data_IF_883530479535
#
_entry.id   IF_883530479535
#
_cell.length_a   1.000
_cell.length_b   1.000
_cell.length_c   1.000
_cell.angle_alpha   90.00
_cell.angle_beta   90.00
_cell.angle_gamma   90.00
#
_symmetry.space_group_name_H-M   'P 1'
#
loop_
_entity.id
_entity.type
_entity.pdbx_description
1 polymer ?
#
# COMPACT_ATOMS: atom_id res chain seq x y z
N UNK A 1 -20.11 16.99 -31.60
CA UNK A 1 -21.78 16.93 -30.91
C UNK A 1 -22.09 16.39 -29.83
N UNK A 2 -22.80 17.34 -28.99
CA UNK A 2 -23.03 17.24 -27.25
C UNK A 2 -24.04 16.57 -27.31
N UNK A 3 -24.41 15.34 -26.44
CA UNK A 3 -25.91 14.73 -26.07
C UNK A 3 -26.14 14.50 -24.59
N UNK A 4 -26.78 15.10 -24.47
CA UNK A 4 -27.63 15.32 -22.56
C UNK A 4 -27.14 14.16 -21.46
N UNK A 5 -27.40 14.58 -20.57
CA UNK A 5 -27.63 13.27 -19.12
C UNK A 5 -29.18 13.97 -19.09
N UNK A 6 -29.80 12.51 -19.05
CA UNK A 6 -31.14 13.33 -17.83
C UNK A 6 -31.47 11.74 -17.95
N UNK A 7 -32.06 10.83 -16.54
CA UNK A 7 -33.23 10.45 -16.21
C UNK A 7 -32.84 10.75 -14.34
N UNK A 8 -33.27 11.47 -13.42
CA UNK A 8 -33.50 11.06 -12.47
C UNK A 8 -34.92 12.58 -12.59
N UNK A 9 -36.43 11.78 -11.88
CA UNK A 9 -37.10 12.85 -11.34
C UNK A 9 -37.13 12.86 -9.74
N UNK A 10 -37.26 13.72 -8.97
CA UNK A 10 -37.58 13.31 -7.83
C UNK A 10 -38.74 13.51 -7.68
N UNK A 11 -39.50 12.81 -6.88
CA UNK A 11 -40.80 12.96 -6.09
C UNK A 11 -40.98 12.18 -4.99
N UNK A 12 -41.62 13.22 -4.13
CA UNK A 12 -41.62 13.09 -2.56
C UNK A 12 -43.13 12.38 -2.58
N UNK A 13 -43.20 11.21 -2.59
CA UNK A 13 -44.58 10.03 -2.29
C UNK A 13 -44.53 9.20 -1.41
N UNK A 14 -45.63 8.49 -0.39
CA UNK A 14 -45.67 8.12 0.69
C UNK A 14 -45.05 6.69 1.03
N UNK A 15 -44.19 6.66 1.94
CA UNK A 15 -43.97 5.48 2.80
C UNK A 15 -44.67 4.49 2.40
N UNK A 16 -45.27 3.81 1.22
CA UNK A 16 -45.95 2.16 1.57
C UNK A 16 -45.29 1.25 1.56
N UNK A 17 -45.33 0.75 2.88
CA UNK A 17 -44.87 -0.81 3.21
C UNK A 17 -45.02 -1.84 1.94
N UNK A 18 -44.74 -2.07 1.39
CA UNK A 18 -44.25 -3.22 0.45
C UNK A 18 -44.29 -3.98 1.09
N UNK A 19 -44.67 -5.31 1.39
CA UNK A 19 -44.16 -6.93 1.62
C UNK A 19 -44.25 -7.56 0.58
N UNK A 20 -42.69 -7.66 -0.09
CA UNK A 20 -42.48 -8.32 -0.86
C UNK A 20 -40.90 -8.80 -0.64
N UNK A 21 -40.57 -10.13 -2.04
CA UNK A 21 -39.46 -10.46 -1.13
C UNK A 21 -38.26 -9.11 -1.70
N UNK A 22 -36.86 -9.72 -1.22
CA UNK A 22 -36.01 -9.34 -1.52
C UNK A 22 -35.45 -8.78 -2.90
N UNK A 23 -35.91 -10.09 -3.56
CA UNK A 23 -35.74 -10.02 -5.08
C UNK A 23 -36.95 -9.23 -5.79
N UNK A 24 -37.87 -8.91 -5.06
CA UNK A 24 -38.79 -8.14 -5.76
C UNK A 24 -38.48 -6.49 -5.43
N UNK A 25 -37.90 -6.30 -4.21
CA UNK A 25 -36.80 -4.67 -4.34
C UNK A 25 -35.99 -4.83 -5.07
N UNK A 26 -35.11 -5.52 -5.19
CA UNK A 26 -33.88 -5.96 -6.18
C UNK A 26 -34.30 -4.96 -7.25
N UNK A 27 -35.36 -5.98 -8.36
CA UNK A 27 -36.37 -5.87 -9.27
C UNK A 27 -36.95 -4.41 -9.63
N UNK A 28 -37.69 -4.02 -8.24
CA UNK A 28 -38.24 -1.99 -8.27
C UNK A 28 -37.85 -1.11 -7.95
N UNK A 29 -36.22 -1.23 -7.14
CA UNK A 29 -35.86 0.25 -6.90
C UNK A 29 -34.56 0.33 -7.59
N UNK A 30 -34.09 -0.64 -8.56
CA UNK A 30 -32.43 -0.66 -9.61
C UNK A 30 -32.89 -0.18 -10.84
N UNK A 31 -34.29 -0.04 -11.21
CA UNK A 31 -34.08 0.13 -12.72
C UNK A 31 -33.34 -0.62 -13.99
N UNK A 32 -33.14 -1.96 -12.94
CA UNK A 32 -31.87 -2.34 -14.12
C UNK A 32 -32.76 -3.49 -14.46
N UNK A 33 -32.37 -3.22 -16.13
CA UNK A 33 -32.57 -3.98 -17.40
C UNK A 33 -31.43 -5.00 -17.03
N UNK A 34 -31.97 -6.41 -17.18
CA UNK A 34 -31.35 -7.69 -17.44
C UNK A 34 -29.98 -7.13 -18.78
N UNK A 35 -28.78 -7.06 -17.85
CA UNK A 35 -27.32 -6.61 -18.40
C UNK A 35 -26.83 -5.24 -17.73
N UNK A 36 -27.63 -4.89 -16.68
CA UNK A 36 -27.09 -3.61 -16.02
C UNK A 36 -25.94 -3.56 -14.80
N UNK A 37 -26.31 -4.36 -14.41
CA UNK A 37 -25.26 -4.73 -12.96
C UNK A 37 -23.98 -5.56 -13.43
N UNK A 38 -23.55 -6.25 -14.53
CA UNK A 38 -22.48 -6.54 -15.25
C UNK A 38 -21.96 -6.26 -16.74
N UNK A 39 -20.42 -5.81 -16.30
CA UNK A 39 -19.38 -4.98 -17.04
C UNK A 39 -18.37 -6.08 -17.11
N UNK A 40 -17.96 -6.63 -18.04
CA UNK A 40 -17.23 -7.50 -18.17
C UNK A 40 -17.59 -9.12 -17.07
N UNK A 41 -16.04 -8.91 -16.14
CA UNK A 41 -16.00 -9.77 -15.61
C UNK A 41 -16.37 -8.95 -14.33
N UNK A 42 -16.40 -7.71 -13.70
CA UNK A 42 -16.99 -7.31 -12.65
C UNK A 42 -18.83 -7.70 -12.89
N UNK A 43 -19.36 -8.34 -11.93
CA UNK A 43 -20.89 -8.24 -11.55
C UNK A 43 -21.52 -8.05 -10.11
N UNK A 44 -22.61 -7.72 -10.02
CA UNK A 44 -22.80 -7.46 -9.00
C UNK A 44 -24.00 -8.81 -8.26
N UNK A 45 -23.96 -9.00 -7.30
CA UNK A 45 -23.77 -10.63 -6.67
C UNK A 45 -25.22 -9.53 -5.22
N UNK A 46 -25.66 -10.69 -4.27
CA UNK A 46 -26.77 -10.33 -3.35
C UNK A 46 -27.15 -11.43 -2.44
N UNK A 47 -26.80 -11.29 -0.91
CA UNK A 47 -27.39 -12.21 -0.10
C UNK A 47 -28.48 -11.42 1.01
N UNK A 48 -29.13 -12.89 1.40
CA UNK A 48 -29.37 -12.17 3.17
C UNK A 48 -28.41 -12.44 4.30
N UNK A 49 -28.23 -11.84 5.33
CA UNK A 49 -27.76 -11.89 6.48
C UNK A 49 -27.48 -13.70 7.21
N UNK A 50 -28.41 -14.52 6.67
CA UNK A 50 -28.94 -16.13 7.25
C UNK A 50 -27.60 -16.37 5.94
N UNK A 51 -27.17 -16.41 5.04
CA UNK A 51 -26.81 -16.31 3.64
C UNK A 51 -27.32 -17.04 2.86
N UNK A 52 -28.83 -16.61 2.55
CA UNK A 52 -29.41 -17.11 1.48
C UNK A 52 -29.89 -16.06 -0.16
N UNK A 53 -28.74 -16.94 -1.23
CA UNK A 53 -29.04 -16.00 -2.31
C UNK A 53 -29.69 -15.41 -2.83
N UNK A 54 -29.65 -13.75 -3.32
CA UNK A 54 -30.96 -13.43 -3.99
C UNK A 54 -30.60 -13.16 -5.24
N UNK A 55 -29.42 -12.98 -5.15
CA UNK A 55 -29.03 -12.78 -6.87
C UNK A 55 -27.74 -12.98 -7.62
N UNK A 56 -27.41 -13.87 -8.20
CA UNK A 56 -26.22 -14.27 -8.58
C UNK A 56 -25.72 -14.41 -10.11
N UNK A 57 -25.67 -13.47 -11.03
CA UNK A 57 -26.00 -13.20 -12.48
C UNK A 57 -25.26 -14.44 -13.24
N UNK A 58 -24.29 -15.16 -12.71
CA UNK A 58 -23.81 -16.04 -13.29
C UNK A 58 -23.65 -17.37 -12.78
N UNK A 59 -24.70 -17.49 -12.01
CA UNK A 59 -24.92 -19.00 -11.30
C UNK A 59 -26.36 -18.76 -10.83
N UNK A 60 -27.35 -18.16 -11.54
CA UNK A 60 -28.59 -17.88 -11.54
C UNK A 60 -29.45 -19.52 -10.40
N UNK A 61 -28.76 -20.46 -10.65
CA UNK A 61 -29.38 -21.98 -10.46
C UNK A 61 -29.04 -22.06 -8.84
N UNK A 62 -28.73 -20.43 -8.18
CA UNK A 62 -28.18 -20.74 -6.65
C UNK A 62 -28.92 -19.85 -6.02
N UNK A 63 -29.83 -19.34 -6.37
CA UNK A 63 -30.82 -18.19 -6.31
C UNK A 63 -31.60 -19.01 -5.39
N UNK A 64 -31.80 -18.22 -3.88
CA UNK A 64 -33.06 -18.87 -3.21
C UNK A 64 -32.10 -19.97 -1.97
N UNK A 65 -30.93 -20.50 -2.53
CA UNK A 65 -30.55 -21.61 -1.41
C UNK A 65 -29.25 -20.75 -0.70
N UNK A 66 -29.13 -21.57 0.41
CA UNK A 66 -28.63 -21.08 2.14
C UNK A 66 -26.73 -21.16 0.99
N UNK A 67 -26.03 -20.47 1.22
CA UNK A 67 -24.44 -20.79 1.05
C UNK A 67 -23.52 -20.02 2.13
N UNK A 68 -24.32 -19.66 3.57
CA UNK A 68 -23.64 -19.30 4.89
C UNK A 68 -22.76 -20.64 5.02
N UNK A 69 -22.27 -21.89 4.61
CA UNK A 69 -21.22 -22.82 4.89
C UNK A 69 -20.45 -22.77 3.81
N UNK A 70 -20.48 -21.95 2.85
CA UNK A 70 -19.89 -22.77 1.69
C UNK A 70 -18.27 -21.86 1.66
N UNK A 71 -17.31 -22.59 1.04
CA UNK A 71 -16.10 -22.80 1.80
C UNK A 71 -15.15 -22.67 0.15
N UNK A 72 -14.04 -21.77 -0.07
CA UNK A 72 -13.66 -21.96 -0.88
C UNK A 72 -12.57 -23.74 -1.33
N UNK A 73 -11.69 -23.56 -2.16
CA UNK A 73 -10.41 -24.88 -1.86
C UNK A 73 -9.51 -24.88 -0.58
N UNK A 74 -9.19 -23.23 -0.02
CA UNK A 74 -8.58 -23.65 1.05
C UNK A 74 -9.19 -23.67 2.29
N UNK A 75 -10.26 -23.82 2.31
CA UNK A 75 -11.17 -23.42 3.38
C UNK A 75 -12.01 -22.79 4.12
N UNK A 76 -11.91 -21.70 2.96
CA UNK A 76 -12.27 -20.00 3.46
C UNK A 76 -14.13 -20.12 3.32
N UNK A 77 -14.41 -20.02 4.62
CA UNK A 77 -16.15 -19.77 4.31
C UNK A 77 -16.16 -18.14 3.99
N UNK A 78 -15.91 -17.57 2.83
CA UNK A 78 -16.12 -16.31 1.93
C UNK A 78 -17.31 -15.80 2.44
N UNK A 79 -19.04 -16.50 2.61
CA UNK A 79 -19.38 -16.21 2.63
C UNK A 79 -20.18 -15.92 3.78
N UNK A 80 -19.59 -16.17 5.09
CA UNK A 80 -19.42 -15.73 6.18
C UNK A 80 -18.68 -14.54 6.49
N UNK A 81 -17.44 -14.34 5.80
CA UNK A 81 -16.27 -13.30 5.90
C UNK A 81 -17.48 -12.14 5.32
N UNK A 82 -18.11 -12.31 4.13
CA UNK A 82 -18.67 -11.34 3.48
C UNK A 82 -20.17 -10.79 4.36
N UNK A 83 -20.51 -11.67 5.15
CA UNK A 83 -22.03 -11.37 6.09
C UNK A 83 -21.35 -10.55 7.29
N UNK A 84 -20.14 -10.99 8.03
CA UNK A 84 -19.62 -10.06 8.98
C UNK A 84 -19.14 -8.63 8.62
N UNK A 85 -18.15 -8.60 7.21
CA UNK A 85 -17.90 -7.63 6.83
C UNK A 85 -19.21 -6.34 5.85
N UNK A 86 -20.68 -6.89 5.84
CA UNK A 86 -22.04 -6.52 5.44
C UNK A 86 -21.99 -5.59 6.84
N UNK A 87 -22.30 -6.39 7.96
CA UNK A 87 -22.57 -6.57 9.26
C UNK A 87 -21.67 -5.08 9.99
N UNK A 88 -20.31 -4.81 9.72
CA UNK A 88 -19.53 -3.75 9.70
C UNK A 88 -19.81 -2.53 9.19
N UNK A 89 -20.85 -2.49 8.76
CA UNK A 89 -20.88 -1.25 7.14
C UNK A 89 -20.30 -1.66 6.19
N UNK A 90 -19.98 -2.95 5.74
CA UNK A 90 -19.19 -3.00 4.56
C UNK A 90 -17.91 -3.54 4.14
N UNK A 91 -16.63 -3.79 3.42
CA UNK A 91 -15.34 -4.08 3.43
C UNK A 91 -14.87 -4.73 1.79
N UNK A 92 -13.32 -4.95 2.07
CA UNK A 92 -13.14 -5.60 1.02
C UNK A 92 -13.03 -7.19 1.42
N UNK A 93 -13.37 -8.20 0.37
CA UNK A 93 -12.61 -9.89 0.18
C UNK A 93 -12.43 -10.32 -0.56
N UNK A 94 -11.40 -11.01 -0.22
CA UNK A 94 -10.40 -11.92 -0.86
C UNK A 94 -10.67 -13.40 -0.61
N UNK A 95 -11.15 -14.35 -1.91
CA UNK A 95 -11.44 -15.74 -2.03
C UNK A 95 -11.44 -16.21 -3.40
N UNK A 96 -11.00 -18.04 -3.46
CA UNK A 96 -11.25 -18.09 -4.41
C UNK A 96 -12.61 -18.50 -5.32
N UNK A 97 -12.86 -17.97 -6.33
CA UNK A 97 -14.09 -18.19 -6.98
C UNK A 97 -14.12 -19.16 -8.29
N UNK A 98 -15.14 -19.21 -8.63
CA UNK A 98 -15.25 -19.80 -10.06
C UNK A 98 -15.37 -18.47 -11.06
N UNK A 99 -14.69 -18.13 -12.22
CA UNK A 99 -14.56 -17.43 -13.19
C UNK A 99 -15.39 -17.70 -14.22
N UNK A 100 -16.45 -16.59 -14.51
CA UNK A 100 -17.17 -16.80 -15.67
C UNK A 100 -16.56 -16.85 -17.06
N UNK A 101 -15.83 -15.96 -17.19
CA UNK A 101 -14.98 -15.37 -18.23
C UNK A 101 -13.85 -16.70 -18.29
N UNK A 102 -13.32 -17.71 -17.60
CA UNK A 102 -12.40 -18.49 -18.06
C UNK A 102 -13.15 -20.02 -17.77
N UNK A 103 -14.27 -19.66 -18.50
CA UNK A 103 -15.15 -21.58 -18.26
C UNK A 103 -15.08 -21.96 -16.64
N UNK A 104 -15.39 -20.68 -15.63
CA UNK A 104 -15.14 -21.34 -14.02
C UNK A 104 -14.41 -22.41 -13.81
N UNK A 105 -12.85 -21.48 -14.53
CA UNK A 105 -11.91 -22.38 -13.17
C UNK A 105 -11.71 -21.06 -12.18
N UNK A 106 -11.55 -22.05 -11.21
CA UNK A 106 -11.19 -20.92 -9.76
C UNK A 106 -10.05 -20.53 -9.49
N UNK A 107 -10.15 -19.57 -9.56
CA UNK A 107 -9.36 -18.39 -9.56
C UNK A 107 -9.31 -16.98 -8.01
N UNK A 108 -9.11 -16.43 -7.95
CA UNK A 108 -8.91 -15.72 -7.02
C UNK A 108 -9.42 -14.72 -7.39
N UNK A 109 -10.47 -14.00 -6.59
CA UNK A 109 -10.97 -13.32 -6.81
C UNK A 109 -11.31 -11.93 -5.78
N UNK A 110 -11.34 -11.05 -5.80
CA UNK A 110 -11.61 -9.52 -5.03
C UNK A 110 -12.99 -9.26 -4.76
N UNK A 111 -13.82 -8.88 -4.30
CA UNK A 111 -15.16 -8.52 -3.87
C UNK A 111 -15.12 -7.34 -2.87
N UNK A 112 -15.54 -6.04 -3.22
CA UNK A 112 -16.29 -5.09 -1.86
C UNK A 112 -17.83 -5.81 -1.51
N UNK A 113 -18.02 -6.09 -0.55
CA UNK A 113 -19.38 -5.83 0.17
C UNK A 113 -19.93 -4.88 0.64
N UNK A 114 -21.41 -4.86 0.52
CA UNK A 114 -22.00 -3.50 1.32
C UNK A 114 -23.63 -3.93 1.62
N UNK A 115 -23.71 -3.54 2.96
CA UNK A 115 -25.49 -3.91 3.67
C UNK A 115 -25.93 -2.74 2.48
N UNK A 116 -26.90 -3.28 2.47
CA UNK A 116 -28.28 -2.27 1.98
C UNK A 116 -29.49 -1.72 2.29
N UNK A 117 -29.25 -3.06 3.69
CA UNK A 117 -30.34 -2.87 4.57
C UNK A 117 -30.07 -4.06 5.70
N UNK A 118 -31.06 -3.31 6.69
CA UNK A 118 -31.42 -4.59 7.92
C UNK A 118 -31.27 -6.40 7.37
N UNK A 119 -32.15 -6.05 5.94
CA UNK A 119 -32.31 -7.95 6.05
C UNK A 119 -31.20 -8.43 4.87
N UNK A 120 -30.23 -7.74 3.93
CA UNK A 120 -29.59 -7.98 2.91
C UNK A 120 -28.17 -6.96 2.74
N UNK A 121 -27.61 -7.49 2.00
CA UNK A 121 -25.96 -6.96 1.45
C UNK A 121 -25.87 -7.60 -0.16
N UNK A 122 -25.15 -6.83 -0.97
CA UNK A 122 -24.68 -6.58 -2.17
C UNK A 122 -23.17 -6.82 -1.86
N UNK A 123 -22.61 -7.60 -3.12
CA UNK A 123 -21.25 -7.75 -3.27
C UNK A 123 -20.60 -7.19 -4.79
N UNK A 124 -19.96 -6.91 -4.85
CA UNK A 124 -19.42 -6.72 -6.22
C UNK A 124 -18.14 -6.89 -6.45
N UNK A 125 -17.04 -7.71 -7.62
CA UNK A 125 -15.77 -8.51 -7.62
C UNK A 125 -15.37 -8.16 -8.75
N UNK A 126 -13.81 -8.17 -8.64
CA UNK A 126 -13.12 -8.24 -9.90
C UNK A 126 -12.17 -10.02 -9.29
N UNK A 127 -11.72 -10.70 -10.43
CA UNK A 127 -10.97 -11.72 -10.89
C UNK A 127 -9.89 -11.49 -11.25
N UNK A 128 -8.56 -11.81 -10.03
CA UNK A 128 -7.23 -11.08 -10.24
C UNK A 128 -6.30 -11.74 -11.26
N UNK A 129 -6.90 -12.89 -11.84
CA UNK A 129 -6.12 -13.25 -12.85
C UNK A 129 -5.84 -12.72 -14.61
N UNK A 130 -6.91 -11.70 -14.82
CA UNK A 130 -7.20 -10.52 -15.46
C UNK A 130 -6.51 -9.19 -15.21
N UNK A 131 -5.47 -9.66 -14.05
CA UNK A 131 -4.64 -8.63 -13.94
C UNK A 131 -3.42 -8.93 -13.99
N UNK A 132 -2.97 -8.90 -14.86
CA UNK A 132 -1.18 -9.44 -15.25
C UNK A 132 -0.54 -8.52 -14.33
N UNK A 133 0.02 -9.05 -13.29
CA UNK A 133 1.09 -8.60 -12.70
C UNK A 133 1.96 -7.25 -12.01
N UNK A 134 0.72 -6.66 -11.76
CA UNK A 134 0.64 -5.00 -10.74
C UNK A 134 -0.44 -5.10 -10.15
N UNK A 135 -0.39 -5.09 -8.55
CA UNK A 135 -1.39 -5.13 -7.80
C UNK A 135 -1.28 -3.75 -7.58
N UNK A 136 -2.28 -3.16 -7.55
CA UNK A 136 -2.26 -1.83 -7.03
C UNK A 136 -2.21 -1.34 -5.67
N UNK A 137 -1.58 -0.02 -4.91
CA UNK A 137 -1.52 0.22 -3.43
C UNK A 137 -2.55 0.29 -2.85
N UNK A 138 -4.14 0.34 -3.75
CA UNK A 138 -5.48 0.44 -3.48
C UNK A 138 -5.76 -0.97 -3.30
N UNK A 139 -5.12 -2.29 -3.99
CA UNK A 139 -5.53 -3.55 -3.86
C UNK A 139 -5.12 -3.94 -2.22
N UNK A 140 -3.28 -3.72 -2.37
CA UNK A 140 -2.58 -3.95 -1.38
C UNK A 140 -3.13 -4.00 -0.04
N UNK A 141 -3.65 -2.48 0.35
CA UNK A 141 -4.44 -2.14 0.96
C UNK A 141 -5.77 -3.00 1.56
N UNK A 142 -6.49 -2.89 0.68
CA UNK A 142 -7.87 -4.46 0.76
C UNK A 142 -7.01 -5.56 1.07
N UNK A 143 -6.21 -5.71 0.07
CA UNK A 143 -5.26 -7.32 0.84
C UNK A 143 -5.37 -7.41 2.42
N UNK A 144 -4.46 -6.51 2.69
CA UNK A 144 -3.96 -6.54 4.35
C UNK A 144 -5.69 -6.16 5.03
N UNK A 145 -6.54 -5.53 5.01
CA UNK A 145 -7.62 -5.36 5.50
C UNK A 145 -8.37 -6.25 5.52
N UNK A 146 -8.59 -7.06 4.40
CA UNK A 146 -9.15 -8.75 4.37
C UNK A 146 -8.73 -9.60 5.24
N UNK A 147 -7.45 -9.54 5.43
CA UNK A 147 -6.64 -10.28 6.50
C UNK A 147 -7.09 -9.92 7.87
N UNK A 148 -6.79 -8.87 8.37
CA UNK A 148 -7.41 -8.30 9.20
C UNK A 148 -8.97 -8.58 9.98
N UNK A 149 -9.59 -8.62 8.68
CA UNK A 149 -11.05 -9.23 8.81
C UNK A 149 -11.33 -10.47 8.59
N UNK A 150 -10.67 -11.51 8.19
CA UNK A 150 -10.25 -12.48 8.49
C UNK A 150 -9.84 -13.59 9.89
N UNK A 151 -8.99 -12.20 10.50
CA UNK A 151 -8.67 -12.57 11.54
C UNK A 151 -9.17 -12.47 12.70
N UNK A 152 -9.95 -11.40 12.55
CA UNK A 152 -11.03 -11.33 13.74
C UNK A 152 -12.25 -12.39 13.43
N UNK A 153 -12.31 -12.57 12.26
CA UNK A 153 -13.08 -14.23 12.34
C UNK A 153 -13.28 -15.16 12.48
N UNK A 154 -11.66 -15.64 12.22
CA UNK A 154 -11.11 -16.95 12.90
C UNK A 154 -10.53 -16.92 14.19
N UNK A 155 -10.09 -15.49 14.62
CA UNK A 155 -9.08 -16.10 15.71
C UNK A 155 -7.67 -15.92 15.42
N UNK A 156 -6.65 -15.32 16.58
CA UNK A 156 -5.32 -15.50 16.41
C UNK A 156 -4.90 -15.84 15.83
N UNK A 157 -5.03 -17.56 16.43
CA UNK A 157 -4.04 -18.66 16.34
C UNK A 157 -4.54 -19.68 14.75
N UNK A 158 -5.96 -19.63 14.27
CA UNK A 158 -6.14 -19.45 13.27
C UNK A 158 -5.57 -18.96 11.89
N UNK A 159 -5.26 -18.14 12.38
CA UNK A 159 -4.92 -16.44 11.65
C UNK A 159 -3.81 -16.74 10.87
N UNK A 160 -2.96 -17.17 12.27
CA UNK A 160 -1.19 -17.20 12.33
C UNK A 160 -1.01 -18.43 11.43
N UNK A 161 -1.92 -19.17 11.80
CA UNK A 161 -1.28 -20.61 11.05
C UNK A 161 -1.73 -20.49 9.62
N UNK A 162 -2.55 -19.47 9.12
CA UNK A 162 -2.69 -19.47 7.81
C UNK A 162 -1.75 -18.31 6.99
N UNK A 163 -1.44 -17.83 7.53
CA UNK A 163 -0.29 -16.52 7.64
C UNK A 163 0.82 -17.48 7.38
N UNK A 164 0.91 -18.35 7.82
CA UNK A 164 2.40 -18.90 7.59
C UNK A 164 2.33 -19.79 6.95
N UNK A 165 1.47 -20.15 5.92
CA UNK A 165 1.46 -20.87 4.78
C UNK A 165 1.78 -20.10 3.25
N UNK A 166 3.08 -20.71 2.90
CA UNK A 166 3.10 -20.48 1.38
C UNK A 166 2.63 -20.55 0.36
N UNK A 167 1.63 -21.51 0.17
CA UNK A 167 0.73 -21.60 -0.43
C UNK A 167 -1.14 -21.12 0.33
N UNK A 168 -1.37 -20.50 0.91
CA UNK A 168 -2.40 -20.09 1.91
C UNK A 168 -2.99 -19.20 1.13
N UNK A 169 -4.09 -19.10 1.56
CA UNK A 169 -5.19 -17.53 0.99
C UNK A 169 -3.96 -16.52 0.83
N UNK A 170 -3.50 -15.85 2.09
CA UNK A 170 -3.06 -14.63 1.53
C UNK A 170 -0.68 -14.57 1.86
N UNK A 171 -0.95 -15.68 0.66
CA UNK A 171 0.09 -15.66 0.33
C UNK A 171 0.02 -15.96 -1.28
N UNK A 172 0.56 -14.64 -2.52
CA UNK A 172 0.74 -14.76 -3.67
C UNK A 172 1.71 -14.61 -4.39
N UNK A 173 2.79 -15.24 -4.76
CA UNK A 173 3.96 -14.56 -4.97
C UNK A 173 4.85 -13.82 -3.83
N UNK A 174 5.25 -12.89 -4.50
CA UNK A 174 5.91 -12.14 -3.42
C UNK A 174 4.94 -10.67 -2.70
N UNK A 175 3.55 -10.60 -2.62
CA UNK A 175 2.34 -10.19 -2.04
C UNK A 175 1.94 -11.21 -0.54
N UNK A 176 2.32 -11.17 0.31
CA UNK A 176 1.94 -12.29 1.23
C UNK A 176 2.16 -11.60 2.78
N UNK A 177 1.11 -11.89 3.61
CA UNK A 177 1.35 -11.12 5.28
C UNK A 177 2.18 -11.67 5.78
N UNK A 178 2.38 -10.49 6.56
CA UNK A 178 3.24 -11.02 7.55
C UNK A 178 2.87 -10.59 8.59
N UNK A 179 2.79 -11.09 10.31
CA UNK A 179 1.87 -10.48 11.26
C UNK A 179 3.03 -10.42 12.44
N UNK A 180 3.02 -9.34 13.20
CA UNK A 180 3.62 -8.53 14.31
C UNK A 180 3.31 -8.49 15.57
N UNK A 181 3.19 -8.67 16.76
CA UNK A 181 3.04 -8.06 18.28
C UNK A 181 3.16 -6.46 18.14
N UNK A 182 2.67 -6.02 18.91
CA UNK A 182 2.95 -4.66 19.51
C UNK A 182 4.10 -4.67 20.60
N UNK A 183 5.34 -5.55 20.50
CA UNK A 183 6.31 -5.75 21.80
C UNK A 183 7.04 -5.93 20.42
N UNK A 184 7.47 -5.92 18.84
CA UNK A 184 7.85 -6.30 17.58
C UNK A 184 8.44 -7.48 17.62
N UNK A 185 7.48 -8.32 18.18
CA UNK A 185 7.94 -10.09 18.33
C UNK A 185 7.31 -10.39 16.82
N UNK A 186 8.21 -11.04 15.43
CA UNK A 186 7.48 -11.76 14.60
C UNK A 186 6.39 -12.91 15.09
N UNK A 187 5.13 -12.96 14.96
CA UNK A 187 4.03 -13.76 14.70
C UNK A 187 3.95 -14.82 13.53
N UNK A 188 4.10 -13.93 12.76
CA UNK A 188 3.87 -15.20 11.06
C UNK A 188 4.59 -14.45 10.07
N UNK A 189 5.35 -15.33 9.09
CA UNK A 189 6.24 -15.38 7.84
C UNK A 189 5.97 -16.46 7.39
N UNK A 190 5.44 -16.39 5.76
CA UNK A 190 5.29 -17.21 5.23
C UNK A 190 6.92 -17.80 4.63
N UNK A 191 7.71 -17.23 4.30
CA UNK A 191 8.74 -17.29 3.66
C UNK A 191 9.95 -16.85 4.58
N UNK A 192 9.86 -16.66 6.14
CA UNK A 192 10.68 -16.30 7.25
C UNK A 192 10.52 -17.42 8.27
N UNK A 193 10.11 -18.18 8.01
CA UNK A 193 9.41 -19.10 9.53
C UNK A 193 10.42 -19.28 10.60
N UNK A 194 12.14 -19.20 10.73
CA UNK A 194 12.98 -19.30 11.33
C UNK A 194 13.16 -17.75 12.18
N UNK A 195 12.60 -16.89 11.90
CA UNK A 195 12.66 -15.74 12.42
C UNK A 195 10.97 -15.71 13.72
N UNK A 196 10.31 -16.33 12.99
CA UNK A 196 8.94 -16.47 13.95
C UNK A 196 9.23 -16.12 15.32
N UNK A 197 8.70 -15.50 16.32
CA UNK A 197 9.11 -15.94 17.46
C UNK A 197 10.14 -14.86 18.28
N UNK A 198 11.20 -14.35 17.06
CA UNK A 198 11.68 -13.58 17.82
C UNK A 198 11.14 -11.71 17.92
N UNK A 199 12.30 -11.36 18.70
CA UNK A 199 12.02 -9.40 18.81
C UNK A 199 12.54 -9.15 17.64
N UNK A 200 12.31 -8.40 17.08
CA UNK A 200 12.50 -7.68 15.74
C UNK A 200 12.40 -5.92 16.13
N UNK A 201 12.27 -5.64 17.22
CA UNK A 201 12.01 -4.46 17.32
C UNK A 201 12.95 -2.81 17.10
N UNK A 202 14.01 -3.61 16.74
CA UNK A 202 15.39 -3.11 16.67
C UNK A 202 15.81 -3.03 15.43
N UNK A 203 15.09 -3.82 14.58
CA UNK A 203 15.25 -4.68 13.37
C UNK A 203 15.04 -3.20 12.27
N UNK A 204 16.26 -3.13 11.06
CA UNK A 204 16.17 -1.55 10.30
C UNK A 204 16.35 -2.60 8.81
N UNK A 205 16.06 -1.53 8.48
CA UNK A 205 16.78 -1.92 6.85
C UNK A 205 18.36 -1.52 6.99
N UNK A 206 18.43 -2.43 5.31
CA UNK A 206 20.12 -2.27 5.18
C UNK A 206 20.25 -0.53 5.61
N UNK A 207 19.88 0.46 5.76
CA UNK A 207 20.06 1.92 5.45
C UNK A 207 19.96 2.61 6.78
N UNK A 208 19.36 1.82 7.71
CA UNK A 208 18.67 2.28 9.17
C UNK A 208 17.68 2.53 9.53
N UNK A 209 16.49 2.74 8.44
CA UNK A 209 14.74 2.64 8.76
C UNK A 209 14.62 2.06 9.87
N UNK A 210 14.22 2.26 10.32
CA UNK A 210 13.89 1.29 11.90
C UNK A 210 12.00 1.19 10.95
N UNK A 211 12.19 -0.05 10.51
CA UNK A 211 10.72 -0.42 9.90
C UNK A 211 10.01 -0.94 10.57
N UNK A 212 10.07 -1.64 11.79
CA UNK A 212 9.28 -2.55 12.73
C UNK A 212 8.21 -1.65 13.64
N UNK A 213 9.24 -0.58 13.82
CA UNK A 213 8.38 0.77 14.78
C UNK A 213 8.25 1.76 14.08
N UNK A 214 8.35 1.82 13.06
CA UNK A 214 7.04 2.59 12.02
C UNK A 214 5.99 2.13 11.54
N UNK A 215 6.40 0.62 11.25
CA UNK A 215 4.73 0.02 11.09
C UNK A 215 4.00 -0.52 12.25
N UNK A 216 4.75 -0.63 13.52
CA UNK A 216 3.69 -0.78 14.72
C UNK A 216 2.96 0.80 14.91
N UNK A 217 3.58 2.08 14.53
CA UNK A 217 2.80 3.25 15.20
C UNK A 217 2.27 3.38 13.80
N UNK A 218 2.11 3.19 12.84
CA UNK A 218 1.34 2.91 11.59
C UNK A 218 0.40 2.62 12.22
N UNK A 219 0.60 1.35 12.58
CA UNK A 219 -0.99 -0.08 12.47
C UNK A 219 -1.31 0.87 13.68
N UNK A 220 -0.72 1.20 15.05
CA UNK A 220 -1.23 1.86 16.44
C UNK A 220 -2.66 3.16 15.68
N UNK A 221 -2.45 3.45 14.84
CA UNK A 221 -2.90 4.55 14.63
C UNK A 221 -4.33 4.37 13.37
N UNK A 222 -4.79 3.10 13.13
CA UNK A 222 -5.39 3.04 12.40
C UNK A 222 -4.81 2.38 11.27
N UNK A 223 -3.42 2.01 10.40
CA UNK A 223 -3.36 1.34 9.40
C UNK A 223 -2.91 2.47 8.34
N UNK A 224 -1.95 2.11 7.53
CA UNK A 224 -1.30 3.23 6.56
C UNK A 224 -0.49 2.08 5.26
N UNK A 225 0.36 3.58 4.66
CA UNK A 225 1.15 2.67 3.97
C UNK A 225 2.19 3.44 4.83
N UNK A 226 3.14 2.21 4.66
CA UNK A 226 4.94 2.68 4.44
C UNK A 226 5.92 2.04 3.45
N UNK A 227 7.01 3.02 3.67
CA UNK A 227 8.21 2.26 2.47
C UNK A 227 8.99 1.68 3.48
N UNK A 228 9.88 1.08 2.50
CA UNK A 228 11.08 0.69 3.42
C UNK A 228 12.09 -0.11 2.51
N UNK A 229 13.67 -0.33 2.24
CA UNK A 229 13.90 -1.22 1.40
C UNK A 229 13.90 -2.77 2.21
N UNK A 230 13.91 -3.71 0.86
CA UNK A 230 13.80 -5.30 1.46
C UNK A 230 14.41 -6.39 0.40
N UNK A 231 14.82 -7.29 0.67
CA UNK A 231 15.65 -8.12 0.00
C UNK A 231 14.50 -8.35 -1.11
N UNK A 232 15.03 -8.08 -2.34
CA UNK A 232 13.99 -9.18 -3.10
C UNK A 232 14.40 -10.86 -3.30
N UNK A 233 13.25 -11.48 -3.47
CA UNK A 233 12.91 -12.51 -3.34
C UNK A 233 14.10 -13.06 -4.73
N UNK A 234 15.40 -14.09 -4.70
CA UNK A 234 15.87 -14.50 -5.51
C UNK A 234 15.19 -15.89 -5.34
N UNK A 235 14.67 -16.55 -6.53
CA UNK A 235 14.16 -17.61 -6.43
C UNK A 235 13.16 -18.39 -5.33
N UNK A 236 12.64 -17.38 -4.47
CA UNK A 236 11.66 -17.83 -3.79
C UNK A 236 12.37 -17.65 -2.21
N UNK A 237 13.44 -17.09 -2.52
CA UNK A 237 13.99 -17.16 -0.85
C UNK A 237 14.35 -15.30 -0.90
N UNK A 238 14.01 -15.21 0.73
CA UNK A 238 14.36 -14.03 0.95
C UNK A 238 15.85 -14.11 1.56
N UNK A 239 17.12 -13.50 1.77
CA UNK A 239 17.83 -13.24 2.67
C UNK A 239 18.48 -11.86 2.63
N UNK A 240 18.37 -11.67 4.47
CA UNK A 240 18.89 -10.33 4.74
C UNK A 240 19.85 -10.06 4.78
N UNK A 241 21.09 -11.55 5.04
CA UNK A 241 22.60 -10.73 4.47
C UNK A 241 22.81 -10.46 3.14
N UNK A 242 21.73 -10.71 2.12
CA UNK A 242 21.97 -10.56 0.86
C UNK A 242 21.86 -8.77 0.30
N UNK A 243 23.43 -7.67 1.09
CA UNK A 243 22.27 -6.65 0.91
C UNK A 243 22.30 -5.63 -0.26
N UNK A 244 23.14 -6.44 -1.62
CA UNK A 244 22.71 -6.09 -2.70
C UNK A 244 21.54 -6.36 -3.48
N UNK A 245 20.41 -7.28 -2.70
CA UNK A 245 19.34 -7.59 -3.27
C UNK A 245 17.96 -6.22 -2.50
N UNK A 246 18.47 -5.29 -1.75
CA UNK A 246 17.88 -4.69 -1.18
C UNK A 246 17.22 -3.55 -2.54
N UNK A 247 15.98 -3.80 -2.53
CA UNK A 247 15.01 -2.86 -3.19
C UNK A 247 14.06 -2.14 -2.63
N UNK A 248 13.40 -1.02 -2.87
CA UNK A 248 12.53 -0.24 -2.62
C UNK A 248 10.98 -1.03 -2.30
N UNK A 249 10.21 -1.00 -1.38
CA UNK A 249 9.04 -1.94 -1.44
C UNK A 249 8.33 -0.71 -1.05
N UNK A 250 6.80 -0.75 -1.02
CA UNK A 250 5.43 0.25 -0.46
C UNK A 250 4.94 -1.09 0.36
N UNK A 251 4.59 -1.02 2.08
CA UNK A 251 4.06 -1.66 2.70
C UNK A 251 2.70 -0.80 2.65
N UNK A 252 1.74 -2.06 3.09
CA UNK A 252 0.34 -1.18 3.96
C UNK A 252 0.27 -2.34 4.71
N UNK A 253 -0.23 -1.63 6.34
CA UNK A 253 0.35 -2.06 7.62
C UNK A 253 -1.08 -1.61 8.21
N UNK A 254 -1.88 -2.98 9.09
CA UNK A 254 -3.17 -2.69 9.55
C UNK A 254 -3.21 -3.52 10.94
N UNK A 255 -3.74 -2.89 11.89
CA UNK A 255 -4.12 -3.29 13.53
C UNK A 255 -5.00 -4.54 13.43
N UNK A 256 -4.60 -5.76 13.79
CA UNK A 256 -5.40 -7.03 14.34
C UNK A 256 -6.19 -6.55 15.70
N UNK A 257 -7.12 -5.98 16.37
CA UNK A 257 -7.33 -5.67 17.75
C UNK A 257 -6.65 -5.07 18.20
N UNK A 258 -6.21 -5.09 19.60
CA UNK A 258 -5.21 -4.59 20.02
C UNK A 258 -4.00 -4.93 20.77
N UNK A 259 -3.87 -5.95 19.88
CA UNK A 259 -2.25 -7.28 20.53
C UNK A 259 -1.32 -6.81 19.53
N UNK A 260 -1.93 -6.79 18.10
CA UNK A 260 -0.90 -7.22 17.22
C UNK A 260 -1.75 -6.41 15.72
N UNK A 261 -0.42 -6.19 14.67
CA UNK A 261 -1.04 -5.96 13.62
C UNK A 261 0.08 -6.68 12.25
N UNK A 262 -0.92 -6.61 11.54
CA UNK A 262 -0.34 -7.20 9.95
C UNK A 262 0.34 -6.76 8.87
N UNK A 263 0.69 -6.82 7.64
CA UNK A 263 1.84 -6.14 6.34
C UNK A 263 1.65 -6.99 5.38
N UNK A 264 1.44 -6.34 4.47
CA UNK A 264 1.95 -6.70 3.28
C UNK A 264 2.74 -5.94 2.33
N UNK A 265 3.20 -6.23 1.53
CA UNK A 265 3.85 -5.28 0.33
C UNK A 265 4.57 -5.79 -0.97
N UNK A 266 4.77 -4.70 -1.74
CA UNK A 266 5.32 -4.79 -3.02
C UNK A 266 6.40 -4.09 -3.92
N UNK A 267 7.05 -5.13 -4.23
CA UNK A 267 8.29 -4.22 -5.07
C UNK A 267 7.94 -2.82 -5.97
N UNK A 268 8.39 -1.98 -5.63
CA UNK A 268 8.46 -0.78 -7.03
C UNK A 268 8.62 -1.19 -8.44
N UNK A 269 9.13 -2.33 -8.68
CA UNK A 269 9.02 -3.11 -9.78
C UNK A 269 7.84 -3.54 -10.29
N UNK A 270 7.06 -4.05 -8.84
CA UNK A 270 5.59 -4.51 -9.42
C UNK A 270 4.87 -3.40 -9.64
N UNK A 271 5.26 -2.62 -9.58
CA UNK A 271 4.36 -0.87 -9.56
C UNK A 271 4.11 -0.77 -10.69
N UNK A 272 5.05 -0.68 -11.73
CA UNK A 272 5.28 -0.01 -13.19
C UNK A 272 4.61 -0.71 -13.80
N UNK A 273 4.10 0.31 -14.41
CA UNK A 273 3.76 -0.19 -15.88
C UNK A 273 4.65 -0.74 -17.00
N UNK A 274 4.23 -2.00 -17.50
CA UNK A 274 5.03 -2.08 -18.51
C UNK A 274 6.01 -2.97 -18.43
N UNK A 275 6.65 -3.11 -17.19
CA UNK A 275 7.75 -3.59 -17.35
C UNK A 275 8.96 -2.85 -17.38
N UNK A 276 8.68 -1.08 -16.67
CA UNK A 276 9.42 -0.52 -16.29
C UNK A 276 9.83 -0.95 -14.71
N UNK A 277 11.22 -0.18 -13.99
CA UNK A 277 12.05 -1.18 -12.95
C UNK A 277 11.34 -0.33 -12.08
N UNK A 278 10.46 1.15 -11.90
CA UNK A 278 10.15 1.94 -11.30
C UNK A 278 8.71 2.66 -11.58
N UNK A 279 8.29 3.16 -10.28
CA UNK A 279 6.78 4.61 -10.57
C UNK A 279 7.89 5.29 -11.60
N UNK A 280 6.75 6.15 -12.26
CA UNK A 280 7.35 7.61 -13.16
C UNK A 280 7.34 7.81 -12.15
N UNK A 281 7.26 9.01 -11.35
CA UNK A 281 7.35 9.99 -10.46
C UNK A 281 8.58 9.53 -9.81
N UNK A 282 9.34 8.26 -9.72
CA UNK A 282 10.61 7.94 -9.01
C UNK A 282 11.60 8.56 -9.78
N UNK A 283 11.17 7.19 -11.12
CA UNK A 283 12.26 7.33 -12.48
C UNK A 283 12.54 8.84 -12.76
N UNK A 284 11.94 9.97 -12.95
CA UNK A 284 11.73 11.54 -13.48
C UNK A 284 12.60 11.75 -11.58
N UNK A 285 12.48 11.56 -10.98
CA UNK A 285 13.49 12.05 -9.60
C UNK A 285 14.70 11.48 -9.96
N UNK A 286 15.27 10.20 -9.89
CA UNK A 286 16.62 9.60 -10.20
C UNK A 286 17.11 10.36 -11.14
N UNK A 287 16.53 10.51 -12.63
CA UNK A 287 17.22 11.64 -13.46
C UNK A 287 17.29 12.70 -13.25
N UNK A 288 16.84 13.61 -12.41
CA UNK A 288 17.15 14.89 -11.97
C UNK A 288 18.64 14.42 -10.95
N UNK A 289 18.49 13.64 -10.21
CA UNK A 289 19.71 13.73 -9.58
C UNK A 289 20.59 12.99 -10.47
N UNK A 290 20.42 12.35 -11.21
CA UNK A 290 22.43 12.11 -12.36
C UNK A 290 22.47 13.34 -12.98
N UNK A 291 21.68 14.10 -13.55
CA UNK A 291 21.82 15.32 -14.24
C UNK A 291 22.34 16.07 -13.26
N UNK A 292 22.30 16.57 -12.51
CA UNK A 292 22.77 17.72 -11.38
C UNK A 292 24.04 16.90 -10.69
N UNK A 293 24.40 15.16 -10.81
CA UNK A 293 25.69 14.72 -10.44
C UNK A 293 26.56 14.84 -11.67
N UNK A 294 26.03 15.05 -13.41
CA UNK A 294 26.67 14.86 -14.43
C UNK A 294 27.16 16.18 -14.51
N UNK A 295 26.12 17.32 -13.91
CA UNK A 295 26.55 18.76 -13.91
C UNK A 295 27.69 19.00 -13.07
N UNK A 296 27.71 18.17 -11.80
CA UNK A 296 28.87 18.90 -10.72
C UNK A 296 30.33 18.01 -11.10
N UNK A 297 29.86 16.69 -11.53
CA UNK A 297 31.48 16.68 -12.52
C UNK A 297 31.78 17.43 -13.54
N UNK A 298 31.34 17.67 -14.58
CA UNK A 298 31.60 18.30 -15.06
C UNK A 298 31.95 19.85 -15.46
N UNK A 299 31.12 20.37 -14.62
CA UNK A 299 31.40 22.00 -14.60
C UNK A 299 31.58 22.21 -13.13
N UNK A 300 31.19 21.42 -12.27
CA UNK A 300 32.53 22.33 -10.90
C UNK A 300 31.26 22.40 -10.20
N UNK A 301 31.12 22.57 -8.94
CA UNK A 301 31.11 23.55 -7.41
C UNK A 301 30.05 25.03 -7.95
N UNK A 302 31.20 25.57 -8.49
CA UNK A 302 30.37 26.98 -8.80
C UNK A 302 28.83 27.04 -9.70
N UNK A 303 29.11 26.22 -11.11
CA UNK A 303 28.02 26.00 -11.92
C UNK A 303 26.79 25.41 -11.51
N UNK A 304 27.61 24.26 -10.39
CA UNK A 304 26.25 23.64 -10.04
C UNK A 304 25.31 24.17 -8.64
N UNK A 305 26.02 24.10 -8.07
CA UNK A 305 25.42 25.23 -6.41
C UNK A 305 24.90 26.21 -7.10
N UNK A 306 24.89 27.03 -8.17
CA UNK A 306 23.99 28.09 -8.37
C UNK A 306 22.99 27.42 -9.82
N UNK A 307 23.07 26.45 -9.83
CA UNK A 307 21.83 26.12 -10.44
C UNK A 307 20.85 25.17 -9.78
N UNK A 308 21.39 24.39 -8.90
CA UNK A 308 20.72 23.39 -7.52
C UNK A 308 20.09 25.04 -6.84
N UNK A 309 20.57 25.67 -6.52
CA UNK A 309 20.16 27.29 -5.94
C UNK A 309 19.13 27.76 -6.63
N UNK A 310 19.15 27.52 -7.78
CA UNK A 310 18.07 28.36 -8.56
C UNK A 310 16.68 27.60 -8.94
N UNK A 311 15.39 28.51 -7.96
CA UNK A 311 13.89 28.03 -7.76
C UNK A 311 13.25 27.96 -8.79
N UNK A 312 14.03 28.33 -10.30
CA UNK A 312 13.74 28.54 -10.99
C UNK A 312 14.27 28.10 -12.55
N UNK A 313 15.33 27.25 -12.26
CA UNK A 313 16.41 26.58 -12.66
C UNK A 313 15.62 25.11 -13.30
N UNK A 314 16.63 24.36 -14.02
CA UNK A 314 16.14 22.99 -13.78
C UNK A 314 16.32 22.19 -12.82
N UNK A 315 16.25 22.18 -11.78
CA UNK A 315 16.44 21.08 -11.28
C UNK A 315 15.35 21.43 -9.68
N UNK A 316 14.83 22.14 -10.49
CA UNK A 316 13.08 22.14 -9.48
C UNK A 316 12.22 22.11 -10.60
N UNK A 317 11.44 20.67 -10.66
CA UNK A 317 10.60 20.09 -11.48
C UNK A 317 9.25 21.64 -10.79
N UNK A 318 7.87 20.97 -11.63
CA UNK A 318 6.69 21.51 -11.79
C UNK A 318 5.89 20.80 -11.05
N UNK A 319 6.40 19.78 -9.95
CA UNK A 319 5.85 19.04 -9.36
C UNK A 319 6.35 19.36 -8.29
N UNK A 320 7.10 20.09 -8.46
CA UNK A 320 8.44 20.43 -6.62
C UNK A 320 9.26 19.86 -6.18
N UNK A 321 9.35 18.79 -6.92
CA UNK A 321 11.07 17.96 -6.83
C UNK A 321 12.21 18.95 -7.00
N UNK A 322 13.11 18.84 -6.00
CA UNK A 322 14.16 19.94 -6.08
C UNK A 322 15.28 18.65 -5.61
N UNK A 323 16.64 19.11 -6.24
CA UNK A 323 18.20 18.56 -5.89
C UNK A 323 18.31 19.44 -4.37
N UNK A 324 19.10 18.37 -3.61
CA UNK A 324 19.82 19.18 -2.56
C UNK A 324 21.60 18.98 -2.47
N UNK A 325 22.56 19.56 -2.20
CA UNK A 325 24.00 19.04 -2.06
C UNK A 325 24.49 19.02 -0.62
N UNK A 326 25.01 18.41 -0.36
CA UNK A 326 25.32 17.90 0.89
C UNK A 326 27.17 17.54 0.67
N UNK A 327 27.87 18.03 1.53
CA UNK A 327 29.09 17.42 2.35
C UNK A 327 28.64 16.12 2.56
N UNK A 328 30.16 15.42 2.87
CA UNK A 328 29.63 14.17 3.55
C UNK A 328 30.60 14.20 4.96
N UNK A 329 30.56 15.41 5.73
CA UNK A 329 30.04 15.67 7.02
C UNK A 329 28.82 16.22 7.13
N UNK A 330 27.62 16.12 6.21
CA UNK A 330 26.10 16.44 6.39
C UNK A 330 26.16 18.18 6.23
N UNK A 331 27.12 18.91 5.87
CA UNK A 331 27.14 20.41 5.56
C UNK A 331 26.34 20.52 4.33
N UNK A 332 25.09 21.44 4.35
CA UNK A 332 24.58 21.87 3.27
C UNK A 332 24.98 22.73 2.19
N UNK A 333 25.12 22.58 1.22
CA UNK A 333 25.95 23.39 0.12
C UNK A 333 25.12 24.13 -0.56
N UNK A 334 24.18 23.30 -1.48
CA UNK A 334 23.40 24.20 -2.29
C UNK A 334 21.75 23.55 -1.81
N UNK A 335 21.07 24.78 -1.83
CA UNK A 335 19.24 24.11 -1.53
C UNK A 335 18.53 25.73 -1.97
N UNK A 336 17.47 24.94 -3.42
CA UNK A 336 16.66 26.04 -3.69
C UNK A 336 15.73 26.93 -2.88
N UNK A 337 15.39 26.10 -1.60
CA UNK A 337 14.26 26.59 -0.58
C UNK A 337 15.11 27.26 0.59
N UNK A 338 15.86 26.46 1.09
CA UNK A 338 16.65 26.86 2.11
C UNK A 338 18.35 27.55 1.85
N UNK A 339 18.02 28.93 1.35
CA UNK A 339 19.33 29.54 1.14
C UNK A 339 20.22 29.64 2.60
N UNK A 340 19.48 30.16 3.57
CA UNK A 340 20.17 30.61 5.07
C UNK A 340 20.35 29.42 5.70
N UNK A 341 20.16 27.98 5.31
CA UNK A 341 20.64 26.82 6.17
C UNK A 341 22.30 26.63 5.12
N UNK A 342 22.39 26.87 4.21
CA UNK A 342 23.89 27.26 3.60
C UNK A 342 25.16 27.11 4.74
N UNK A 343 25.68 26.00 4.52
CA UNK A 343 26.87 26.39 5.73
C UNK A 343 26.59 25.67 6.78
N UNK A 344 25.23 24.90 7.03
CA UNK A 344 25.20 24.58 8.36
C UNK A 344 24.80 22.98 8.46
N UNK A 345 25.40 22.12 9.04
CA UNK A 345 25.16 20.57 9.39
C UNK A 345 24.04 20.46 10.02
N UNK A 346 23.56 18.62 9.29
CA UNK A 346 22.29 18.01 9.40
C UNK A 346 22.86 16.90 10.26
N UNK A 347 23.84 16.36 10.36
CA UNK A 347 24.78 15.01 10.35
C UNK A 347 23.88 14.75 11.24
N UNK A 348 23.50 14.97 12.61
CA UNK A 348 23.29 14.53 13.94
C UNK A 348 21.98 14.43 13.99
N UNK A 349 21.32 15.12 13.43
CA UNK A 349 19.90 15.33 13.42
C UNK A 349 19.21 13.86 13.19
N UNK A 350 18.44 12.99 14.20
CA UNK A 350 17.52 11.73 13.83
C UNK A 350 16.47 12.60 13.32
N UNK A 351 15.83 11.57 12.36
CA UNK A 351 13.83 11.56 12.48
C UNK A 351 13.27 11.46 13.58
N UNK A 352 12.25 11.12 13.40
CA UNK A 352 11.27 11.08 14.87
C UNK A 352 11.32 9.20 14.91
N UNK A 353 11.99 8.97 14.44
CA UNK A 353 12.23 7.72 14.77
C UNK A 353 13.61 6.84 15.22
N UNK A 354 14.38 8.13 15.29
CA UNK A 354 16.01 7.88 15.04
C UNK A 354 17.01 7.58 14.58
N UNK A 355 16.09 7.01 13.16
CA UNK A 355 17.06 7.16 12.37
C UNK A 355 18.03 8.34 11.99
N UNK A 356 19.19 8.23 11.99
CA UNK A 356 20.17 9.47 11.69
C UNK A 356 20.25 9.71 10.03
N UNK A 357 19.15 10.78 9.60
CA UNK A 357 18.81 10.17 7.99
C UNK A 357 20.13 11.02 7.22
N UNK A 358 20.55 11.95 7.51
CA UNK A 358 21.69 12.80 6.83
C UNK A 358 22.86 12.11 6.82
N UNK A 359 23.65 11.00 7.92
CA UNK A 359 24.24 10.21 8.37
C UNK A 359 24.41 9.05 7.17
N UNK A 360 22.97 8.41 7.10
CA UNK A 360 22.45 7.13 6.47
C UNK A 360 22.76 7.95 4.95
N UNK A 361 22.01 8.65 4.08
CA UNK A 361 22.42 9.23 2.96
C UNK A 361 24.08 9.65 2.48
N UNK A 362 24.51 10.12 3.50
CA UNK A 362 25.86 10.69 3.18
C UNK A 362 26.61 8.97 2.89
N UNK A 363 26.39 8.08 3.60
CA UNK A 363 27.26 6.49 3.58
C UNK A 363 26.47 6.31 2.40
N UNK A 364 25.40 6.07 1.61
CA UNK A 364 24.86 5.44 0.23
C UNK A 364 25.57 6.44 -0.50
N UNK A 365 25.75 7.55 -0.53
CA UNK A 365 26.13 8.10 -1.46
C UNK A 365 27.98 7.78 -1.60
N UNK A 366 28.79 7.48 -0.47
CA UNK A 366 29.94 7.16 -0.36
C UNK A 366 29.98 5.65 -1.11
N UNK A 367 28.92 5.35 -0.98
CA UNK A 367 29.14 3.99 -1.29
C UNK A 367 28.62 3.52 -2.76
N UNK A 368 28.44 4.34 -3.86
CA UNK A 368 28.36 4.03 -5.00
C UNK A 368 26.87 5.28 -5.40
N UNK A 369 26.13 5.61 -4.30
CA UNK A 369 24.46 5.99 -4.00
C UNK A 369 23.49 4.89 -4.63
N UNK A 370 22.37 4.96 -4.12
CA UNK A 370 21.21 4.70 -4.17
C UNK A 370 20.31 4.57 -3.33
N UNK A 371 18.98 3.96 -3.39
CA UNK A 371 18.13 4.30 -2.30
C UNK A 371 17.98 4.54 -0.94
N UNK A 372 17.32 5.49 -0.40
CA UNK A 372 17.21 5.65 0.89
C UNK A 372 15.99 5.96 1.50
N UNK A 373 15.23 4.96 2.17
CA UNK A 373 14.28 5.51 2.62
C UNK A 373 13.76 5.90 3.91
N UNK A 374 13.88 7.44 4.61
CA UNK A 374 13.41 8.37 5.38
C UNK A 374 12.53 8.76 5.93
N UNK A 375 12.22 9.11 7.09
CA UNK A 375 11.58 10.24 7.59
C UNK A 375 11.43 11.83 7.16
N UNK A 376 10.87 12.48 6.83
CA UNK A 376 10.99 13.84 6.69
C UNK A 376 9.52 14.71 6.45
N UNK A 377 9.85 15.67 6.71
CA UNK A 377 8.67 17.03 6.86
C UNK A 377 8.23 17.56 5.07
N UNK A 378 6.77 16.95 4.99
CA UNK A 378 6.56 17.49 3.15
C UNK A 378 5.52 18.73 3.60
N UNK A 379 6.75 19.63 2.73
CA UNK A 379 5.81 21.29 2.47
C UNK A 379 4.03 21.10 2.14
N UNK A 380 4.50 19.80 1.06
CA UNK A 380 3.03 20.34 1.04
C UNK A 380 1.77 19.92 1.73
N UNK A 381 2.07 18.76 2.72
CA UNK A 381 0.80 18.58 3.67
C UNK A 381 0.99 19.19 4.89
N UNK A 382 1.76 20.32 4.59
CA UNK A 382 1.99 21.34 6.11
C UNK A 382 2.91 21.10 7.56
N UNK A 383 4.04 20.25 6.65
CA UNK A 383 5.13 19.88 7.34
C UNK A 383 5.36 18.79 8.17
N UNK A 384 4.02 18.03 7.81
CA UNK A 384 4.21 16.17 8.47
C UNK A 384 5.04 15.91 8.26
N UNK A 385 5.36 15.03 9.55
CA UNK A 385 6.31 13.68 8.80
C UNK A 385 5.66 12.51 7.85
N UNK A 386 6.47 12.78 7.02
CA UNK A 386 6.20 11.39 6.15
C UNK A 386 7.18 10.61 5.56
N UNK A 387 7.07 8.97 5.32
CA UNK A 387 8.34 8.63 4.59
C UNK A 387 8.41 8.96 3.40
N UNK A 388 9.77 9.23 2.57
CA UNK A 388 10.04 9.64 1.84
C UNK A 388 11.36 8.50 1.11
N UNK A 389 11.30 8.19 -0.34
CA UNK A 389 11.58 7.59 -1.30
C UNK A 389 12.93 8.57 -1.66
N UNK A 390 14.12 8.54 -0.96
CA UNK A 390 15.33 9.32 -1.59
C UNK A 390 16.32 8.50 -2.31
N UNK A 391 16.77 9.33 -3.38
CA UNK A 391 17.84 8.68 -4.67
C UNK A 391 18.90 9.60 -4.25
N UNK A 392 20.44 9.47 -4.22
CA UNK A 392 21.48 9.92 -3.67
C UNK A 392 22.76 8.96 -4.52
N UNK A 393 23.47 10.38 -5.35
CA UNK A 393 24.73 9.61 -6.09
C UNK A 393 26.12 10.76 -5.56
N UNK A 394 26.93 10.13 -5.35
CA UNK A 394 28.47 11.00 -5.34
C UNK A 394 28.94 11.83 -6.16
N UNK A 395 28.95 13.15 -5.98
CA UNK A 395 29.66 13.64 -7.26
C UNK A 395 30.80 13.71 -7.64
N UNK A 396 32.15 13.73 -6.28
CA UNK A 396 33.30 13.06 -6.18
C UNK A 396 33.70 12.86 -4.54
N UNK A 397 34.84 12.70 -4.69
CA UNK A 397 34.88 12.45 -3.29
C UNK A 397 35.05 13.72 -2.04
N UNK A 398 34.41 14.86 -2.26
CA UNK A 398 33.74 15.52 -1.55
C UNK A 398 32.41 16.01 -1.37
N UNK A 399 31.61 15.55 -2.10
CA UNK A 399 30.06 16.37 -2.32
C UNK A 399 29.43 15.05 -2.80
N UNK A 400 27.91 15.27 -2.51
CA UNK A 400 26.92 14.48 -3.50
C UNK A 400 25.86 15.21 -2.95
N UNK A 401 24.61 14.44 -4.41
CA UNK A 401 23.31 15.26 -4.22
C UNK A 401 22.39 13.99 -4.20
N UNK A 402 21.34 14.53 -4.22
CA UNK A 402 19.97 13.92 -3.94
C UNK A 402 18.73 14.59 -4.35
N UNK A 403 17.65 13.94 -4.25
CA UNK A 403 16.56 14.16 -3.74
C UNK A 403 15.34 13.31 -3.68
N UNK A 404 14.10 13.40 -3.28
CA UNK A 404 13.32 12.22 -3.28
C UNK A 404 11.76 12.65 -3.95
N UNK A 405 11.10 11.60 -3.58
CA UNK A 405 9.88 11.50 -3.79
C UNK A 405 8.82 11.15 -2.37
N UNK A 406 7.60 11.56 -1.80
CA UNK A 406 6.95 11.14 -0.55
C UNK A 406 5.94 10.00 -1.03
N UNK A 407 6.23 9.28 0.09
CA UNK A 407 5.03 8.16 0.27
C UNK A 407 3.73 8.33 -0.69
N UNK A 408 3.30 9.42 -0.23
CA UNK A 408 1.79 9.97 -0.88
C UNK A 408 2.00 10.60 -2.49
N UNK A 409 3.36 10.66 -2.99
CA UNK A 409 2.95 10.96 -4.11
C UNK A 409 3.12 9.61 -5.58
N UNK A 410 3.53 8.41 -4.49
CA UNK A 410 3.39 7.16 -5.09
C UNK A 410 1.71 6.57 -4.73
N UNK A 411 1.57 6.19 -3.92
CA UNK A 411 0.44 5.75 -3.14
C UNK A 411 -1.05 6.45 -3.47
N UNK A 412 -0.45 7.68 -3.95
CA UNK A 412 -1.90 8.34 -3.83
C UNK A 412 -2.93 8.93 -2.84
N UNK A 413 -2.21 8.46 -1.87
CA UNK A 413 -2.82 8.61 -0.14
C UNK A 413 -2.41 9.51 0.54
N UNK A 414 -2.51 10.32 1.47
CA UNK A 414 -1.95 10.59 2.91
C UNK A 414 -1.45 9.56 3.78
N UNK A 415 -0.23 9.72 3.73
CA UNK A 415 0.84 8.71 4.32
C UNK A 415 1.51 9.47 5.49
N UNK A 416 1.29 11.06 6.18
CA UNK A 416 1.46 11.89 7.16
C UNK A 416 1.64 10.68 8.38
N UNK A 417 2.70 10.65 8.97
CA UNK A 417 3.07 10.04 10.23
C UNK A 417 2.51 11.04 11.42
N UNK A 418 1.57 11.59 11.96
CA UNK A 418 1.43 12.20 13.30
C UNK A 418 2.80 12.01 14.07
N UNK A 419 3.69 13.30 14.20
CA UNK A 419 4.35 13.05 15.58
C UNK A 419 4.28 11.92 16.49
N UNK A 420 5.12 11.17 17.22
CA UNK A 420 4.87 10.89 18.22
C UNK A 420 5.21 11.73 19.61
N UNK A 421 6.32 12.61 19.33
CA UNK A 421 6.58 13.78 19.91
C UNK A 421 5.43 14.44 20.26
N UNK A 422 4.11 14.62 19.45
CA UNK A 422 3.13 15.46 20.09
C UNK A 422 2.83 15.47 21.07
N UNK A 423 2.67 13.70 21.91
CA UNK A 423 1.59 13.95 22.66
C UNK A 423 2.37 13.04 23.87
N UNK A 424 3.50 13.66 24.32
CA UNK A 424 3.80 13.88 25.28
C UNK A 424 3.76 15.52 25.85
N UNK A 425 2.42 16.29 26.05
CA UNK A 425 1.91 17.43 26.35
C UNK A 425 1.30 17.64 27.41
#
# INVERSE_FOLDING_TARGET
MFFSPFCWPGSSLPVHRYRGSAADHIRARSGCCPGACVRNNLYIYAFDYQGTTLALPYQPQLIGTDLSGLQDPFGVNYTRIEIFLAEQGGGFIYYHYPNPARNMTVEPKMSFVAPVDETWWLGAGVDLHDVHQTITPDELAAFVQNASSYAAAVGEQAALAEFQKKDGQFSQGDVYIYAYDYNGTLQAHPYQADLVGTNRSNWTDVRGLPFVRVSEYTASNGGGFIAYLYPAPEGGVIDEKALDTYEPKIGYVYPVGETWWIGSGIYFSDLAPGGSAMPEVVSEMIELVEDAALLGREQGTVAAFAEISNRSGMFVDAEGHYIYAYDYNGTLLAHPYLPEKIGTTLIDRPDPFGMETIRALAETARSGGSYVVFVWPSPEEGNREELKIGYVLPVDDTWWVGSGVYLSEITGVDASLHSPLAQKG
#
